data_IF_527205625595
#
_entry.id   IF_527205625595
#
_cell.length_a   1.000
_cell.length_b   1.000
_cell.length_c   1.000
_cell.angle_alpha   90.00
_cell.angle_beta   90.00
_cell.angle_gamma   90.00
#
_symmetry.space_group_name_H-M   'P 1'
#
loop_
_entity.id
_entity.type
_entity.pdbx_description
1 polymer ?
#
# COMPACT_ATOMS: atom_id res chain seq x y z
N UNK A 1 15.74 -23.50 10.14
CA UNK A 1 15.77 -22.66 9.18
C UNK A 1 14.69 -21.75 9.15
N UNK A 2 15.06 -20.72 8.50
CA UNK A 2 13.65 -19.66 7.97
C UNK A 2 12.49 -20.17 6.92
N UNK A 3 11.45 -19.85 7.44
CA UNK A 3 10.34 -20.60 6.55
C UNK A 3 10.42 -19.06 5.38
N UNK A 4 9.96 -19.51 3.95
CA UNK A 4 10.57 -18.64 2.98
C UNK A 4 8.85 -18.10 2.79
N UNK A 5 8.52 -16.60 3.23
CA UNK A 5 7.07 -15.80 2.31
C UNK A 5 6.94 -15.72 1.32
N UNK A 6 6.38 -16.12 0.42
CA UNK A 6 6.33 -16.25 -0.82
C UNK A 6 5.42 -15.42 -1.07
N UNK A 7 5.96 -13.75 -1.40
CA UNK A 7 4.73 -13.00 -2.06
C UNK A 7 4.45 -13.10 -3.21
N UNK A 8 4.87 -13.45 -3.80
CA UNK A 8 4.45 -14.11 -5.13
C UNK A 8 3.19 -14.77 -5.15
N UNK A 9 3.38 -15.94 -4.83
CA UNK A 9 2.09 -17.16 -4.26
C UNK A 9 0.88 -16.25 -4.20
N UNK A 10 1.33 -15.14 -3.07
CA UNK A 10 0.28 -14.80 -2.10
C UNK A 10 -0.45 -13.88 -2.94
N UNK A 11 0.24 -12.73 -4.02
CA UNK A 11 -0.51 -11.78 -4.80
C UNK A 11 -0.69 -13.21 -5.95
N UNK A 12 -0.47 -14.09 -6.52
CA UNK A 12 -0.99 -14.71 -7.42
C UNK A 12 -2.87 -15.49 -7.01
N UNK A 13 -2.60 -15.51 -5.63
CA UNK A 13 -4.19 -16.10 -4.93
C UNK A 13 -5.02 -14.89 -5.16
N UNK A 14 -4.28 -13.99 -4.40
CA UNK A 14 -5.64 -12.42 -4.49
C UNK A 14 -5.75 -12.22 -6.07
N UNK A 15 -4.89 -12.11 -6.79
CA UNK A 15 -5.18 -11.91 -8.04
C UNK A 15 -6.97 -13.05 -9.23
N UNK A 16 -6.60 -13.93 -8.42
CA UNK A 16 -7.27 -15.55 -8.72
C UNK A 16 -8.45 -14.68 -8.21
N UNK A 17 -8.64 -14.60 -6.71
CA UNK A 17 -10.06 -14.14 -5.90
C UNK A 17 -10.31 -12.63 -7.01
N UNK A 18 -10.07 -12.04 -6.76
CA UNK A 18 -10.33 -10.67 -7.16
C UNK A 18 -11.00 -10.87 -8.86
N UNK A 19 -10.27 -11.16 -9.35
CA UNK A 19 -10.65 -12.21 -11.01
C UNK A 19 -12.47 -13.11 -10.64
N UNK A 20 -12.82 -13.52 -9.53
CA UNK A 20 -13.49 -14.39 -9.47
C UNK A 20 -14.60 -13.53 -8.87
N UNK A 21 -14.27 -12.73 -8.34
CA UNK A 21 -15.03 -11.21 -7.45
C UNK A 21 -15.93 -10.80 -8.56
N UNK A 22 -15.09 -9.99 -9.78
CA UNK A 22 -15.22 -9.47 -10.79
C UNK A 22 -16.21 -10.03 -11.52
N UNK A 23 -15.95 -11.38 -12.09
CA UNK A 23 -16.98 -11.79 -12.62
C UNK A 23 -18.73 -12.28 -11.83
N UNK A 24 -18.50 -12.40 -10.19
CA UNK A 24 -19.56 -13.10 -9.48
C UNK A 24 -20.61 -11.19 -9.63
N UNK A 25 -19.75 -10.23 -9.70
CA UNK A 25 -20.28 -8.48 -9.66
C UNK A 25 -20.85 -8.12 -10.83
N UNK A 26 -20.19 -8.59 -12.07
CA UNK A 26 -20.84 -8.44 -13.30
C UNK A 26 -21.89 -9.15 -13.78
N UNK A 27 -22.03 -10.78 -13.08
CA UNK A 27 -23.35 -11.62 -13.79
C UNK A 27 -24.35 -11.10 -12.86
N UNK A 28 -24.27 -10.27 -11.50
CA UNK A 28 -25.39 -9.78 -10.72
C UNK A 28 -25.92 -8.49 -11.12
N UNK A 29 -25.26 -8.01 -12.22
CA UNK A 29 -25.66 -6.64 -13.37
C UNK A 29 -24.74 -5.45 -12.93
N UNK A 30 -23.81 -5.84 -12.14
CA UNK A 30 -23.18 -4.77 -12.03
C UNK A 30 -21.93 -4.24 -12.97
N UNK A 31 -21.15 -2.89 -13.26
CA UNK A 31 -20.48 -2.61 -13.95
C UNK A 31 -19.01 -3.07 -14.26
N UNK A 32 -18.35 -2.76 -14.97
CA UNK A 32 -16.92 -3.41 -14.77
C UNK A 32 -16.31 -2.30 -13.51
N UNK A 33 -15.30 -2.99 -12.73
CA UNK A 33 -14.65 -1.93 -11.88
C UNK A 33 -13.63 -0.91 -12.70
N UNK A 34 -13.31 -0.07 -12.46
CA UNK A 34 -12.72 0.88 -13.30
C UNK A 34 -11.35 1.29 -12.43
N UNK A 35 -10.70 1.48 -12.98
CA UNK A 35 -9.22 2.00 -12.50
C UNK A 35 -8.55 2.73 -13.13
N UNK A 36 -8.27 3.95 -12.87
CA UNK A 36 -7.23 4.92 -13.41
C UNK A 36 -5.83 4.58 -13.08
N UNK A 37 -4.96 4.72 -13.39
CA UNK A 37 -3.25 5.06 -13.54
C UNK A 37 -2.92 6.60 -13.87
N UNK A 38 -2.64 7.75 -13.17
CA UNK A 38 -1.64 8.61 -13.76
C UNK A 38 -0.32 8.42 -13.53
N UNK A 39 0.23 9.03 -13.99
CA UNK A 39 1.55 8.77 -14.22
C UNK A 39 2.03 9.75 -15.37
N UNK A 40 3.67 10.98 -14.56
CA UNK A 40 3.76 12.44 -14.64
C UNK A 40 5.32 12.50 -15.06
N UNK A 41 5.84 12.41 -16.08
CA UNK A 41 7.41 12.38 -16.83
C UNK A 41 7.53 10.96 -17.41
N UNK A 42 9.11 10.28 -17.16
CA UNK A 42 9.25 9.06 -17.93
C UNK A 42 10.07 8.47 -16.87
N UNK A 43 10.11 8.39 -15.83
CA UNK A 43 10.59 7.62 -14.62
C UNK A 43 10.77 6.14 -15.32
N UNK A 44 12.31 5.42 -15.48
CA UNK A 44 11.86 4.12 -15.99
C UNK A 44 11.10 3.15 -15.24
N UNK A 45 11.43 3.06 -13.51
CA UNK A 45 10.91 2.52 -12.82
C UNK A 45 9.44 2.64 -12.54
N UNK A 46 8.83 3.97 -12.60
CA UNK A 46 7.59 4.39 -12.46
C UNK A 46 6.85 3.64 -13.97
N UNK A 47 7.45 3.49 -14.88
CA UNK A 47 6.46 2.92 -16.36
C UNK A 47 6.85 1.73 -15.83
N UNK A 48 7.62 0.53 -15.32
CA UNK A 48 7.18 -0.70 -15.08
C UNK A 48 6.40 -1.25 -13.95
N UNK A 49 6.38 -0.12 -12.87
CA UNK A 49 5.19 -0.51 -11.98
C UNK A 49 3.77 0.10 -12.25
N UNK A 50 3.54 0.92 -13.16
CA UNK A 50 2.16 0.93 -13.82
C UNK A 50 1.74 0.33 -14.51
N UNK A 51 2.68 0.00 -15.82
CA UNK A 51 2.50 -0.95 -16.67
C UNK A 51 2.11 -2.96 -16.29
N UNK A 52 2.53 -2.92 -14.68
CA UNK A 52 2.50 -4.45 -14.09
C UNK A 52 1.07 -3.40 -13.68
N UNK A 53 0.70 -2.65 -12.94
CA UNK A 53 -0.78 -2.36 -12.65
C UNK A 53 -1.77 -2.56 -13.32
N UNK A 54 -1.50 -1.76 -14.73
CA UNK A 54 -2.30 -1.92 -15.89
C UNK A 54 -2.89 -3.35 -16.28
N UNK A 55 -1.64 -4.28 -16.26
CA UNK A 55 -1.55 -5.63 -16.53
C UNK A 55 -2.32 -6.04 -15.80
N UNK A 56 -2.47 -6.12 -14.14
CA UNK A 56 -3.30 -6.60 -13.50
C UNK A 56 -4.75 -6.47 -13.41
N UNK A 57 -4.78 -5.27 -13.53
CA UNK A 57 -6.13 -4.64 -13.71
C UNK A 57 -7.14 -5.00 -14.82
N UNK A 58 -6.66 -5.57 -16.04
CA UNK A 58 -6.70 -6.47 -17.29
C UNK A 58 -7.16 -7.80 -16.79
N UNK A 59 -6.21 -8.49 -15.99
CA UNK A 59 -6.45 -9.79 -15.70
C UNK A 59 -7.48 -9.96 -14.99
N UNK A 60 -7.79 -8.75 -14.17
CA UNK A 60 -8.61 -9.00 -13.27
C UNK A 60 -10.58 -9.09 -13.61
N UNK A 61 -10.14 -8.36 -14.97
CA UNK A 61 -11.76 -8.00 -15.75
C UNK A 61 -11.73 -6.51 -16.06
N UNK A 62 -10.97 -5.49 -15.23
CA UNK A 62 -11.22 -4.62 -14.87
C UNK A 62 -11.47 -3.41 -16.26
N UNK A 63 -12.53 -2.51 -16.14
CA UNK A 63 -12.11 -1.24 -16.72
C UNK A 63 -10.72 -0.47 -16.30
N UNK A 64 -9.79 -0.90 -17.56
CA UNK A 64 -8.41 0.00 -16.64
C UNK A 64 -7.96 1.47 -18.05
N UNK A 65 -8.01 2.84 -17.40
CA UNK A 65 -7.44 4.05 -17.73
C UNK A 65 -6.15 4.35 -17.56
N UNK A 66 -5.31 4.60 -18.49
CA UNK A 66 -4.35 4.98 -18.42
C UNK A 66 -3.33 6.71 -19.00
N UNK A 67 -3.30 7.61 -18.07
CA UNK A 67 -2.99 8.51 -17.96
C UNK A 67 -1.51 8.72 -17.82
N UNK A 68 -1.35 8.90 -19.28
CA UNK A 68 0.45 9.30 -19.46
C UNK A 68 0.63 10.59 -19.77
N UNK A 69 1.82 11.55 -18.82
CA UNK A 69 1.96 12.85 -18.95
C UNK A 69 2.93 13.44 -18.73
N UNK A 70 3.03 14.49 -19.65
CA UNK A 70 4.15 14.69 -19.57
C UNK A 70 5.33 15.39 -18.36
N UNK A 71 6.50 15.55 -18.47
CA UNK A 71 7.16 15.63 -17.35
C UNK A 71 6.77 17.39 -17.02
N UNK A 72 6.73 18.29 -17.72
CA UNK A 72 6.61 19.56 -17.75
C UNK A 72 4.88 20.29 -17.48
N UNK A 73 4.45 19.32 -17.39
CA UNK A 73 2.84 19.49 -17.18
C UNK A 73 2.62 20.26 -15.61
N UNK A 74 1.91 21.18 -15.93
CA UNK A 74 1.21 22.26 -14.25
C UNK A 74 1.01 21.17 -13.61
N UNK A 75 0.44 21.70 -12.16
CA UNK A 75 0.01 21.26 -10.85
C UNK A 75 -1.16 20.91 -11.04
N UNK A 76 -1.91 22.43 -11.87
CA UNK A 76 -3.03 22.97 -11.48
C UNK A 76 -3.74 21.90 -13.20
N UNK A 77 -3.15 21.90 -13.93
CA UNK A 77 -3.33 20.81 -15.20
C UNK A 77 -3.95 19.42 -14.77
N UNK A 78 -2.74 19.08 -14.20
CA UNK A 78 -2.86 17.69 -13.46
C UNK A 78 -4.38 17.10 -12.54
N UNK A 79 -4.32 18.58 -11.67
CA UNK A 79 -5.10 18.63 -10.58
C UNK A 79 -6.90 18.55 -11.77
N UNK A 80 -6.74 19.07 -12.94
CA UNK A 80 -8.42 19.00 -13.64
C UNK A 80 -8.56 18.08 -13.68
N UNK A 81 -7.30 16.39 -14.13
CA UNK A 81 -7.29 15.36 -14.81
C UNK A 81 -8.16 14.86 -13.37
N UNK A 82 -7.33 14.76 -11.99
CA UNK A 82 -7.84 14.44 -10.96
C UNK A 82 -9.32 14.74 -10.41
N UNK A 83 -9.95 15.61 -11.16
CA UNK A 83 -11.30 16.12 -10.94
C UNK A 83 -11.87 15.70 -12.17
N UNK A 84 -11.79 15.38 -13.37
CA UNK A 84 -12.15 14.87 -14.32
C UNK A 84 -12.49 12.89 -13.55
N UNK A 85 -11.58 13.03 -13.53
CA UNK A 85 -11.38 10.94 -12.95
C UNK A 85 -12.36 10.94 -11.93
N UNK A 86 -12.26 11.80 -10.28
CA UNK A 86 -13.33 12.25 -9.36
C UNK A 86 -14.54 12.02 -10.25
N UNK A 87 -15.17 12.76 -10.68
CA UNK A 87 -17.05 12.40 -11.45
C UNK A 87 -16.79 11.54 -12.68
N UNK A 88 -15.97 10.95 -13.04
CA UNK A 88 -16.34 9.94 -13.88
C UNK A 88 -17.09 8.51 -12.74
N UNK A 89 -17.91 8.28 -13.04
CA UNK A 89 -18.42 7.28 -12.34
C UNK A 89 -17.90 5.40 -13.11
N UNK A 90 -17.60 5.83 -14.09
CA UNK A 90 -16.88 4.31 -14.89
C UNK A 90 -15.53 4.41 -13.77
N UNK A 91 -15.46 4.91 -12.82
CA UNK A 91 -13.70 4.91 -12.32
C UNK A 91 -14.41 4.95 -10.52
N UNK A 92 -13.83 3.42 -10.18
CA UNK A 92 -13.92 3.31 -8.81
C UNK A 92 -12.57 3.65 -8.07
N UNK A 93 -11.41 3.55 -9.22
CA UNK A 93 -10.38 3.35 -8.28
C UNK A 93 -9.02 4.70 -9.23
N UNK A 94 -8.56 5.23 -8.44
CA UNK A 94 -7.52 6.11 -9.19
C UNK A 94 -6.03 6.20 -8.08
N UNK A 95 -4.92 6.06 -8.96
CA UNK A 95 -3.81 5.78 -8.51
C UNK A 95 -2.93 6.84 -9.36
N UNK A 96 -2.39 8.13 -7.90
CA UNK A 96 -1.24 8.63 -9.15
C UNK A 96 0.28 8.16 -8.24
N UNK A 97 0.89 7.81 -9.71
CA UNK A 97 2.15 7.48 -9.79
C UNK A 97 3.77 7.92 -8.88
N UNK A 98 3.80 7.50 -8.07
CA UNK A 98 5.12 8.80 -7.24
C UNK A 98 6.45 8.10 -8.10
N UNK A 99 7.59 8.88 -7.73
CA UNK A 99 7.58 10.00 -7.24
C UNK A 99 6.71 11.42 -8.20
N UNK A 100 6.25 12.58 -8.04
CA UNK A 100 5.83 13.20 -8.75
C UNK A 100 7.44 14.31 -9.45
N UNK A 101 7.49 15.13 -10.84
CA UNK A 101 8.36 15.91 -11.27
C UNK A 101 8.35 17.00 -9.73
N UNK A 102 9.23 17.75 -9.44
CA UNK A 102 9.50 18.88 -8.07
C UNK A 102 8.87 19.80 -8.08
N UNK A 103 8.14 19.75 -9.19
CA UNK A 103 7.20 21.78 -9.14
C UNK A 103 5.77 21.14 -8.61
N UNK A 104 5.42 19.41 -8.78
CA UNK A 104 4.36 19.69 -8.59
C UNK A 104 4.30 19.29 -6.80
N UNK A 105 3.13 19.64 -6.36
CA UNK A 105 2.90 19.41 -4.67
C UNK A 105 2.33 17.82 -4.87
N UNK A 106 3.18 16.93 -4.76
CA UNK A 106 2.33 15.54 -4.72
C UNK A 106 1.45 15.06 -3.16
N UNK A 107 1.34 15.90 -2.05
CA UNK A 107 0.36 15.84 -1.11
C UNK A 107 -0.98 16.93 -1.34
N UNK A 108 -0.90 17.88 -2.16
CA UNK A 108 -1.77 18.34 -2.46
C UNK A 108 -2.70 16.93 -3.83
N UNK A 109 -2.05 16.83 -4.60
CA UNK A 109 -2.54 15.60 -5.60
C UNK A 109 -3.29 14.81 -4.87
N UNK A 110 -1.95 14.42 -4.26
CA UNK A 110 -2.77 12.84 -3.10
C UNK A 110 -4.25 13.52 -2.77
N UNK A 111 -4.16 14.55 -2.06
CA UNK A 111 -5.80 15.15 -1.48
C UNK A 111 -6.49 15.67 -2.32
N UNK A 112 -6.53 15.87 -3.61
CA UNK A 112 -7.58 15.90 -4.65
C UNK A 112 -8.28 14.96 -4.95
N UNK A 113 -7.28 13.16 -4.74
CA UNK A 113 -8.36 12.32 -4.89
C UNK A 113 -9.70 12.10 -4.23
N UNK A 114 -10.65 11.89 -4.15
CA UNK A 114 -12.28 11.61 -3.80
C UNK A 114 -11.43 10.45 -2.75
N UNK A 115 -11.63 10.66 -1.84
CA UNK A 115 -11.25 9.33 -0.41
C UNK A 115 -12.11 8.09 -0.80
N UNK A 116 -13.08 7.66 -1.79
CA UNK A 116 -14.15 6.70 -1.95
C UNK A 116 -13.16 6.03 -2.94
N UNK A 117 -12.62 7.15 -3.65
CA UNK A 117 -11.96 6.44 -5.40
C UNK A 117 -10.24 6.49 -4.71
N UNK A 118 -9.75 6.94 -3.63
CA UNK A 118 -8.23 6.63 -3.22
C UNK A 118 -7.96 5.27 -2.73
N UNK A 119 -7.91 4.42 -3.62
CA UNK A 119 -7.28 3.12 -3.67
C UNK A 119 -6.06 2.73 -2.84
N UNK A 120 -4.88 3.39 -3.05
CA UNK A 120 -3.93 3.87 -2.75
C UNK A 120 -3.73 3.72 -0.73
N UNK A 121 -5.04 4.43 -0.49
CA UNK A 121 -4.77 4.62 1.13
C UNK A 121 -4.38 5.80 1.61
N UNK A 122 -3.94 6.91 0.85
CA UNK A 122 -2.56 8.15 1.24
C UNK A 122 -4.05 9.17 1.42
N UNK A 123 -5.13 9.47 1.22
CA UNK A 123 -5.66 10.70 1.52
C UNK A 123 -6.40 10.64 3.17
N UNK A 124 -5.78 11.76 4.00
CA UNK A 124 -6.20 12.22 5.09
C UNK A 124 -7.41 11.64 5.51
N UNK A 125 -8.74 11.25 5.17
CA UNK A 125 -9.60 10.94 5.68
C UNK A 125 -9.14 9.54 5.87
N UNK A 126 -8.67 8.67 4.79
CA UNK A 126 -8.90 7.51 4.66
C UNK A 126 -7.31 7.20 6.26
N UNK A 127 -6.74 7.80 5.88
CA UNK A 127 -5.44 7.33 6.84
C UNK A 127 -6.09 8.12 8.39
N UNK A 128 -7.29 8.78 8.47
CA UNK A 128 -7.80 8.87 9.44
C UNK A 128 -8.12 8.23 10.35
N UNK A 129 -9.34 7.55 9.37
CA UNK A 129 -10.42 5.81 9.70
C UNK A 129 -9.12 4.79 9.91
N UNK A 130 -8.26 4.71 9.32
CA UNK A 130 -7.16 4.11 9.70
C UNK A 130 -6.68 3.69 11.40
N UNK A 131 -6.38 5.23 11.57
CA UNK A 131 -5.73 5.72 13.07
C UNK A 131 -6.92 5.60 13.98
N UNK A 132 -8.11 5.74 13.68
CA UNK A 132 -9.18 4.95 14.53
C UNK A 132 -9.88 3.80 14.78
N UNK A 133 -9.08 2.88 13.84
CA UNK A 133 -9.84 1.44 13.69
C UNK A 133 -10.83 1.71 12.50
N UNK A 134 -11.14 2.29 12.22
CA UNK A 134 -12.44 2.10 10.83
C UNK A 134 -11.86 1.66 9.56
N UNK A 135 -11.27 0.40 9.85
CA UNK A 135 -10.55 -0.57 9.06
C UNK A 135 -11.88 -0.95 7.50
N UNK A 136 -13.22 -0.91 8.41
CA UNK A 136 -14.22 -0.80 7.29
C UNK A 136 -14.94 -0.77 5.76
N UNK A 137 -14.30 0.92 6.43
CA UNK A 137 -14.60 1.84 5.23
C UNK A 137 -13.66 2.95 4.88
N UNK A 138 -12.28 2.15 5.22
CA UNK A 138 -11.16 2.63 5.10
C UNK A 138 -10.52 2.08 3.50
N UNK A 139 -9.59 2.82 2.58
CA UNK A 139 -8.71 2.31 1.96
C UNK A 139 -7.74 2.18 2.75
N UNK A 140 -7.08 1.10 3.05
CA UNK A 140 -5.79 1.32 3.73
C UNK A 140 -4.43 1.25 2.58
N UNK A 141 -3.11 2.23 2.93
CA UNK A 141 -1.98 1.74 2.28
C UNK A 141 -1.99 -0.06 1.74
N UNK A 142 -1.27 0.07 0.26
CA UNK A 142 -1.49 -1.30 -0.50
C UNK A 142 -0.29 -2.08 0.13
N UNK A 143 1.10 -1.24 0.46
CA UNK A 143 2.45 -1.76 1.13
C UNK A 143 1.82 -2.63 2.56
N UNK A 144 1.82 -1.63 3.41
CA UNK A 144 1.16 -2.24 4.70
C UNK A 144 0.04 -3.56 4.83
N UNK A 145 -1.02 -3.47 3.90
CA UNK A 145 -2.00 -4.46 3.64
C UNK A 145 -1.42 -5.84 2.93
N UNK A 146 -0.92 -5.14 1.68
CA UNK A 146 -0.04 -6.53 1.78
C UNK A 146 0.76 -6.96 2.49
N UNK A 147 1.80 -7.01 3.43
CA UNK A 147 2.35 -6.95 4.67
C UNK A 147 1.70 -7.31 5.98
N UNK A 148 0.47 -7.44 5.83
CA UNK A 148 -0.35 -8.18 6.74
C UNK A 148 -0.88 -9.27 6.33
N UNK A 149 -1.04 -9.60 5.24
CA UNK A 149 -1.15 -10.78 4.42
C UNK A 149 -0.58 -11.88 4.35
N UNK A 150 0.69 -11.54 4.23
CA UNK A 150 2.32 -11.85 4.61
C UNK A 150 2.20 -12.89 5.89
N UNK A 151 1.91 -11.74 7.07
CA UNK A 151 2.22 -11.70 8.47
C UNK A 151 1.14 -12.91 8.75
N UNK A 152 -0.06 -12.50 8.44
CA UNK A 152 -1.28 -13.52 8.58
C UNK A 152 -0.87 -15.29 8.12
N UNK A 153 -0.41 -15.10 6.68
CA UNK A 153 -0.18 -16.55 6.50
C UNK A 153 1.35 -17.53 7.41
N UNK A 154 1.84 -17.16 8.17
CA UNK A 154 2.74 -17.10 8.77
C UNK A 154 2.41 -18.10 10.37
N UNK A 155 1.97 -16.45 10.56
CA UNK A 155 1.20 -16.27 11.96
C UNK A 155 -0.28 -16.53 12.04
N UNK A 156 -1.44 -17.12 11.38
CA UNK A 156 -2.32 -16.77 11.55
C UNK A 156 -2.66 -15.40 11.78
N UNK A 157 -4.25 -15.01 11.40
CA UNK A 157 -5.26 -14.17 11.77
C UNK A 157 -5.34 -13.19 13.34
N UNK A 158 -5.36 -14.02 14.24
CA UNK A 158 -4.49 -13.82 15.82
C UNK A 158 -3.44 -13.11 15.84
N UNK A 159 -2.93 -11.95 16.08
CA UNK A 159 -1.94 -11.79 16.16
C UNK A 159 -1.94 -10.92 17.69
N UNK A 160 -2.62 -11.57 18.55
CA UNK A 160 -3.52 -10.67 19.70
C UNK A 160 -1.62 -11.04 20.33
N UNK A 161 -1.14 -10.17 21.54
CA UNK A 161 0.03 -10.07 22.12
C UNK A 161 0.98 -9.77 21.57
N UNK A 162 1.29 -10.48 20.27
CA UNK A 162 2.82 -10.30 19.87
C UNK A 162 3.41 -8.42 19.67
N UNK A 163 4.89 -8.93 20.40
CA UNK A 163 5.42 -7.52 20.15
C UNK A 163 5.82 -7.43 18.45
N UNK A 164 5.45 -6.63 17.98
CA UNK A 164 5.67 -5.65 16.84
C UNK A 164 6.63 -4.33 16.71
N UNK A 165 7.58 -4.92 15.75
CA UNK A 165 8.60 -3.77 15.66
C UNK A 165 8.53 -3.22 14.39
N UNK A 166 8.41 -1.49 13.98
CA UNK A 166 7.97 -1.43 12.76
C UNK A 166 9.38 -0.09 12.74
N UNK A 167 10.50 -0.66 11.74
CA UNK A 167 11.97 0.38 11.82
C UNK A 167 11.09 1.35 10.34
N UNK A 168 10.99 2.50 10.67
CA UNK A 168 10.57 3.35 9.88
C UNK A 168 9.40 4.44 10.10
N UNK A 169 9.18 5.12 9.55
CA UNK A 169 8.04 6.39 9.88
C UNK A 169 7.46 6.99 8.82
N UNK A 170 7.98 6.47 7.68
CA UNK A 170 7.33 7.04 6.32
C UNK A 170 5.55 7.45 6.59
N UNK A 171 5.00 8.01 5.67
CA UNK A 171 3.62 8.74 5.86
C UNK A 171 2.79 7.23 5.31
N UNK A 172 3.45 6.73 4.21
CA UNK A 172 3.08 6.03 3.16
C UNK A 172 3.08 4.20 3.76
N UNK A 173 4.11 3.98 4.51
CA UNK A 173 4.56 2.24 4.99
C UNK A 173 4.56 2.47 6.34
N UNK A 174 5.54 2.90 7.15
CA UNK A 174 5.83 2.50 8.38
C UNK A 174 4.77 3.37 9.66
N UNK A 175 4.13 4.25 9.51
CA UNK A 175 3.14 4.49 10.28
C UNK A 175 1.88 3.60 10.05
N UNK A 176 1.32 3.95 8.57
CA UNK A 176 0.21 2.91 8.76
C UNK A 176 0.21 1.62 8.71
N UNK A 177 1.11 0.57 8.58
CA UNK A 177 1.88 -0.69 9.13
C UNK A 177 1.27 -0.71 10.82
N UNK A 178 1.97 0.15 11.39
CA UNK A 178 1.81 0.19 12.85
C UNK A 178 0.76 0.41 13.17
N UNK A 179 -0.28 1.13 12.67
CA UNK A 179 -1.71 1.36 13.07
C UNK A 179 -2.39 -0.36 12.90
N UNK A 180 -2.34 -0.98 11.57
CA UNK A 180 -2.56 -2.41 11.49
C UNK A 180 -2.28 -3.61 12.32
N UNK A 181 -1.22 -3.23 12.51
CA UNK A 181 -0.56 -4.48 13.55
C UNK A 181 -1.36 -4.15 14.61
N UNK A 182 -1.78 -2.89 15.37
CA UNK A 182 -2.04 -2.05 16.35
C UNK A 182 -4.04 -2.54 16.33
N UNK A 183 -4.02 -2.67 15.26
CA UNK A 183 -5.66 -3.11 14.91
C UNK A 183 -6.54 -4.69 15.47
N UNK A 184 -5.00 -5.07 14.86
CA UNK A 184 -4.47 -6.35 15.08
C UNK A 184 -3.97 -7.35 16.45
N UNK A 185 -4.33 -6.09 16.98
CA UNK A 185 -4.12 -6.84 18.93
C UNK A 185 -2.49 -6.58 18.84
N UNK A 186 -1.64 -6.45 18.26
CA UNK A 186 -0.23 -6.53 18.46
C UNK A 186 0.25 -5.44 19.53
N UNK A 187 1.27 -5.70 20.39
CA UNK A 187 1.98 -4.47 21.06
C UNK A 187 3.06 -4.19 20.27
N UNK A 188 2.51 -2.60 19.83
CA UNK A 188 3.69 -1.98 18.49
C UNK A 188 4.75 -0.93 18.89
N UNK A 189 5.66 -1.27 18.77
CA UNK A 189 6.99 -0.18 18.87
C UNK A 189 7.41 0.30 17.27
N UNK A 190 7.51 1.36 17.24
CA UNK A 190 7.95 2.48 16.12
C UNK A 190 8.79 3.18 16.31
N UNK A 191 9.78 2.53 14.94
CA UNK A 191 11.31 2.43 15.63
C UNK A 191 11.61 3.63 14.41
N UNK A 192 12.70 4.67 14.20
CA UNK A 192 13.36 5.61 13.48
C UNK A 192 14.85 6.11 13.66
N UNK A 193 15.22 6.56 12.82
CA UNK A 193 16.84 7.60 12.81
C UNK A 193 17.14 8.24 14.39
N UNK A 194 16.28 7.97 14.86
CA UNK A 194 16.77 9.13 16.49
C UNK A 194 15.99 8.00 17.68
N UNK A 195 15.99 6.44 17.44
CA UNK A 195 15.91 5.58 18.09
C UNK A 195 17.07 5.08 18.85
N UNK A 196 16.77 5.05 19.89
CA UNK A 196 18.92 5.30 20.65
C UNK A 196 19.48 3.73 20.10
N UNK A 197 18.99 2.73 20.67
CA UNK A 197 19.46 1.56 20.37
C UNK A 197 18.53 -0.06 19.85
N UNK A 198 18.74 0.34 17.83
CA UNK A 198 17.63 -0.27 17.90
C UNK A 198 18.02 -1.41 17.34
N UNK A 199 19.34 -2.08 17.76
CA UNK A 199 19.46 -3.73 17.41
C UNK A 199 18.61 -4.22 18.61
N UNK A 200 19.11 -3.72 20.15
CA UNK A 200 18.34 -4.06 20.97
C UNK A 200 16.64 -4.17 21.08
N UNK A 201 16.25 -2.86 20.40
CA UNK A 201 14.94 -2.85 19.92
C UNK A 201 14.08 -4.19 18.94
N UNK A 202 14.54 -4.40 17.63
CA UNK A 202 14.54 -5.21 16.87
C UNK A 202 14.35 -6.49 17.48
N UNK A 203 15.67 -6.81 18.39
CA UNK A 203 15.68 -8.24 19.20
C UNK A 203 14.22 -8.80 19.95
N UNK A 204 13.52 -7.77 20.17
CA UNK A 204 12.08 -7.97 20.86
C UNK A 204 11.28 -8.27 20.27
N UNK A 205 11.06 -8.20 19.31
CA UNK A 205 10.25 -7.94 17.52
C UNK A 205 9.81 -9.82 17.59
N UNK A 206 8.48 -10.10 17.87
CA UNK A 206 7.91 -11.37 16.87
C UNK A 206 7.59 -11.39 15.89
N UNK A 207 7.42 -9.74 15.19
CA UNK A 207 7.36 -9.27 13.90
C UNK A 207 8.18 -8.14 13.76
N UNK A 208 9.11 -8.58 13.22
CA UNK A 208 9.86 -7.35 12.52
C UNK A 208 9.47 -6.48 11.35
N UNK A 209 9.26 -5.50 11.15
CA UNK A 209 9.09 -4.83 9.50
C UNK A 209 10.05 -4.03 9.48
N UNK A 210 11.07 -4.13 8.44
CA UNK A 210 11.86 -3.09 7.90
C UNK A 210 11.39 -1.84 6.94
N UNK A 211 10.83 -0.77 7.22
CA UNK A 211 10.52 -0.05 6.10
C UNK A 211 11.61 1.69 6.09
N UNK A 212 12.86 0.79 5.90
CA UNK A 212 13.98 2.16 6.12
C UNK A 212 14.47 2.81 4.41
N UNK A 213 14.04 2.08 3.51
CA UNK A 213 15.17 2.61 2.33
C UNK A 213 16.15 2.69 2.05
N UNK A 214 17.11 1.59 2.81
CA UNK A 214 18.26 1.81 3.09
C UNK A 214 19.02 0.36 2.41
N UNK A 215 19.36 -0.35 2.14
CA UNK A 215 20.22 -1.76 1.51
C UNK A 215 20.59 -2.67 2.97
N UNK A 216 20.46 -3.57 3.20
CA UNK A 216 20.66 -4.00 4.58
C UNK A 216 21.22 -3.70 5.95
N UNK A 217 19.97 -2.57 5.73
CA UNK A 217 20.05 -1.43 7.73
C UNK A 217 20.08 -2.47 8.90
N UNK A 218 19.17 -3.44 8.55
CA UNK A 218 18.53 -4.64 9.03
C UNK A 218 19.41 -5.58 9.56
N UNK A 219 20.14 -5.90 10.31
CA UNK A 219 21.21 -6.95 10.42
C UNK A 219 20.62 -8.55 11.26
N UNK A 220 21.35 -9.28 10.76
CA UNK A 220 20.71 -10.88 11.29
C UNK A 220 20.96 -10.78 12.49
N UNK A 221 21.84 -10.67 13.44
CA UNK A 221 21.94 -10.69 14.93
C UNK A 221 20.69 -9.48 15.34
N UNK A 222 20.59 -8.83 14.82
CA UNK A 222 18.97 -8.09 15.45
C UNK A 222 17.56 -8.49 15.15
N UNK A 223 17.78 -10.16 14.75
CA UNK A 223 16.01 -10.36 14.79
C UNK A 223 15.82 -11.85 16.08
N UNK A 224 14.93 -11.58 16.34
CA UNK A 224 15.06 -12.92 17.53
C UNK A 224 14.60 -14.02 16.89
N UNK A 225 15.09 -15.26 17.34
CA UNK A 225 14.38 -16.52 16.86
C UNK A 225 13.88 -16.51 16.78
N UNK A 226 12.89 -17.03 15.55
CA UNK A 226 11.73 -17.38 15.21
C UNK A 226 10.67 -16.36 14.68
N UNK A 227 11.42 -14.94 14.82
CA UNK A 227 10.58 -13.83 14.03
C UNK A 227 10.32 -13.96 12.99
N UNK A 228 9.02 -13.00 12.56
CA UNK A 228 8.73 -13.23 10.90
C UNK A 228 8.97 -11.89 10.99
N UNK A 229 9.94 -11.86 9.61
CA UNK A 229 10.75 -10.40 8.97
C UNK A 229 9.78 -10.27 7.57
N UNK A 230 9.34 -9.05 8.01
CA UNK A 230 8.82 -8.36 6.68
C UNK A 230 9.74 -7.33 6.55
N UNK A 231 10.85 -7.14 4.96
CA UNK A 231 11.36 -6.17 3.99
C UNK A 231 10.75 -5.85 2.49
#
# INVERSE_FOLDING_TARGET
MAELIDGKSVAEGVVRRVKALTIELMEKGAHKPGLAVVIVGEDPASQVYVASKSRTAKECGFHSVQHTLPAEMSEQELLAIIGELNADPAINGILVQLPLPGHIDAGKVIQAIAPQKDVDGFHFINVGKLGTGELETAFVPCTPAGSMLLIERVRGKDLSGLNAVVVGRSNIVGKPMANLLLAANCTVTIAHSRTKDLAALARTADILVAAVGRPEMVRGDWVKPGATVID
#
